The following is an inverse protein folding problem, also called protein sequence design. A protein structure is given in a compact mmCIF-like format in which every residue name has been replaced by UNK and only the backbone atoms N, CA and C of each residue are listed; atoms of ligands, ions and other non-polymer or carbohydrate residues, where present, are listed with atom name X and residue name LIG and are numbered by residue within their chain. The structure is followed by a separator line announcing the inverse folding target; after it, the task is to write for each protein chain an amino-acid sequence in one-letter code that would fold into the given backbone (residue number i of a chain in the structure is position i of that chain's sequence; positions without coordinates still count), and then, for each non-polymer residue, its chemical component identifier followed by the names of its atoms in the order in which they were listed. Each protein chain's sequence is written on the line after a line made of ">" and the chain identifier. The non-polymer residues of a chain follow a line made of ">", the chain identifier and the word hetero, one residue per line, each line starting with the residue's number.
data_IF_621397269648
#
_entry.id   IF_621397269648
#
_cell.length_a   1.000
_cell.length_b   1.000
_cell.length_c   1.000
_cell.angle_alpha   90.00
_cell.angle_beta   90.00
_cell.angle_gamma   90.00
#
_symmetry.space_group_name_H-M   'P 1'
#
loop_
_entity.id
_entity.type
_entity.pdbx_description
1 polymer ?
#
# COMPACT_ATOMS: atom_id res chain seq x y z
N UNK A 1 22.61 -7.78 39.47
CA UNK A 1 23.24 -8.19 37.89
C UNK A 1 21.26 -8.45 37.22
N UNK A 2 20.96 -7.40 37.15
CA UNK A 2 19.50 -7.38 36.42
C UNK A 2 19.48 -8.17 35.15
N UNK A 3 18.25 -9.00 34.84
CA UNK A 3 18.43 -9.56 33.66
C UNK A 3 16.35 -9.07 33.53
N UNK A 4 16.50 -8.00 33.54
CA UNK A 4 14.53 -7.48 33.20
C UNK A 4 14.76 -7.55 31.23
N UNK A 5 15.52 -8.47 30.83
CA UNK A 5 15.26 -8.21 29.14
C UNK A 5 14.45 -9.48 28.43
N UNK A 6 14.39 -10.56 29.47
CA UNK A 6 13.63 -12.19 28.71
C UNK A 6 12.50 -11.81 28.78
N UNK A 7 11.69 -10.78 29.34
CA UNK A 7 10.18 -10.68 29.86
C UNK A 7 9.56 -10.34 28.52
N UNK A 8 10.32 -9.52 27.72
CA UNK A 8 9.66 -8.61 26.56
C UNK A 8 9.02 -9.02 25.07
N UNK A 9 9.82 -10.69 25.05
CA UNK A 9 9.07 -11.51 24.15
C UNK A 9 7.71 -11.90 24.17
N UNK A 10 6.96 -11.04 23.76
CA UNK A 10 5.41 -11.79 23.29
C UNK A 10 4.65 -12.22 24.25
N UNK A 11 4.09 -11.26 24.78
CA UNK A 11 2.60 -11.91 24.94
C UNK A 11 1.64 -11.45 24.33
N UNK A 12 1.54 -12.52 23.24
CA UNK A 12 0.68 -12.45 22.47
C UNK A 12 -0.48 -13.15 22.34
N UNK A 13 -1.40 -12.36 22.73
CA UNK A 13 -2.95 -13.13 23.31
C UNK A 13 -2.78 -14.51 22.21
N UNK A 14 -3.93 -15.56 22.48
CA UNK A 14 -4.29 -16.54 21.52
C UNK A 14 -4.88 -15.84 20.76
N UNK A 15 -5.62 -14.70 20.35
CA UNK A 15 -6.48 -14.06 19.46
C UNK A 15 -5.36 -12.89 19.01
N UNK A 16 -4.34 -12.36 19.45
CA UNK A 16 -3.51 -12.04 18.43
C UNK A 16 -2.68 -12.76 17.32
N UNK A 17 -2.01 -14.28 18.29
CA UNK A 17 -1.97 -15.14 16.97
C UNK A 17 -2.37 -15.78 16.23
N UNK A 18 -4.50 -15.90 16.36
CA UNK A 18 -5.08 -15.70 15.61
C UNK A 18 -4.69 -14.88 14.48
N UNK A 19 -5.22 -13.61 14.86
CA UNK A 19 -5.27 -12.86 13.74
C UNK A 19 -4.24 -12.77 12.82
N UNK A 20 -2.68 -12.59 13.30
CA UNK A 20 -1.54 -12.99 12.57
C UNK A 20 -1.72 -13.70 11.80
N UNK A 21 -1.75 -15.34 12.10
CA UNK A 21 -2.31 -16.66 11.67
C UNK A 21 -2.83 -16.24 10.16
N UNK A 22 -4.35 -16.05 10.43
CA UNK A 22 -5.24 -15.40 9.32
C UNK A 22 -4.64 -14.91 8.32
N UNK A 23 -4.00 -13.32 8.86
CA UNK A 23 -3.21 -12.62 8.01
C UNK A 23 -2.02 -13.22 7.28
N UNK A 24 -1.54 -14.31 7.78
CA UNK A 24 -0.50 -15.05 6.85
C UNK A 24 -1.29 -15.63 6.00
N UNK A 25 -1.75 -16.25 6.04
CA UNK A 25 -3.36 -17.43 5.12
C UNK A 25 -3.62 -16.79 4.50
N UNK A 26 -4.24 -15.49 4.38
CA UNK A 26 -4.61 -14.50 3.32
C UNK A 26 -3.51 -14.06 2.56
N UNK A 27 -2.20 -13.97 2.71
CA UNK A 27 -1.00 -13.61 2.17
C UNK A 27 -0.20 -14.51 1.36
N UNK A 28 -1.14 -16.20 1.71
CA UNK A 28 0.30 -17.18 1.42
C UNK A 28 0.02 -16.90 -0.07
N UNK A 29 -0.52 -16.70 -1.24
CA UNK A 29 -0.12 -16.63 -2.54
C UNK A 29 0.34 -15.00 -3.00
N UNK A 30 0.43 -14.36 -2.18
CA UNK A 30 0.96 -12.63 -2.19
C UNK A 30 2.38 -12.54 -1.82
N UNK A 31 3.36 -11.93 -2.63
CA UNK A 31 4.87 -11.59 -2.23
C UNK A 31 4.91 -10.59 -1.22
N UNK A 32 5.49 -10.98 0.17
CA UNK A 32 5.97 -10.10 1.75
C UNK A 32 5.99 -8.65 0.74
N UNK A 33 6.41 -8.50 -0.82
CA UNK A 33 6.52 -7.72 -1.14
C UNK A 33 5.12 -6.15 -1.34
N UNK A 34 4.17 -7.57 -2.04
CA UNK A 34 2.62 -6.77 -2.71
C UNK A 34 1.73 -6.39 -1.18
N UNK A 35 2.14 -7.15 -0.45
CA UNK A 35 1.92 -6.85 1.34
C UNK A 35 1.73 -5.73 2.19
N UNK A 36 3.31 -5.34 1.62
CA UNK A 36 3.61 -4.30 2.16
C UNK A 36 3.52 -2.83 1.70
N UNK A 37 3.82 -3.26 0.25
CA UNK A 37 3.09 -1.83 -0.61
C UNK A 37 1.75 -1.96 -0.63
N UNK A 38 0.68 -2.56 -0.69
CA UNK A 38 -0.47 -2.68 -0.15
C UNK A 38 -0.81 -1.70 1.21
N UNK A 39 -0.14 -1.99 1.97
CA UNK A 39 -0.27 -1.08 3.27
C UNK A 39 0.36 0.10 3.00
N UNK A 40 1.38 0.53 2.83
CA UNK A 40 1.89 1.97 1.89
C UNK A 40 1.25 2.38 1.34
N UNK A 41 0.56 2.15 0.72
CA UNK A 41 -0.12 2.49 -0.75
C UNK A 41 -1.09 3.74 -0.45
N UNK A 42 -1.85 4.24 0.88
CA UNK A 42 -2.80 5.14 1.10
C UNK A 42 -1.60 6.15 1.07
N UNK A 43 -0.80 6.04 2.15
CA UNK A 43 0.37 7.34 2.37
C UNK A 43 1.11 7.92 0.71
N UNK A 44 2.14 6.46 0.05
CA UNK A 44 2.34 6.85 -1.13
C UNK A 44 1.27 7.58 -2.29
N UNK A 45 0.23 7.06 -2.69
CA UNK A 45 -0.42 7.74 -3.37
C UNK A 45 -0.83 8.89 -3.18
N UNK A 46 -1.65 9.58 -2.00
CA UNK A 46 -1.29 11.16 -1.60
C UNK A 46 -0.27 11.61 -1.34
N UNK A 47 0.58 11.29 -1.26
CA UNK A 47 1.85 12.40 -1.71
C UNK A 47 2.02 12.29 -3.26
N UNK A 48 2.28 11.19 -3.82
CA UNK A 48 2.08 11.64 -5.57
C UNK A 48 1.07 12.55 -6.02
N UNK A 49 -0.01 12.25 -4.96
CA UNK A 49 -1.27 13.42 -5.72
C UNK A 49 -0.75 14.90 -5.08
N UNK A 50 -0.10 15.23 -4.11
CA UNK A 50 0.41 16.10 -3.73
C UNK A 50 1.74 16.72 -4.91
N UNK A 51 1.72 15.74 -5.62
CA UNK A 51 2.69 16.21 -6.96
C UNK A 51 4.38 15.86 -6.35
N UNK A 52 4.38 14.94 -5.13
CA UNK A 52 5.72 14.61 -5.24
C UNK A 52 6.28 13.81 -6.11
N UNK A 53 7.42 13.90 -6.62
CA UNK A 53 8.34 13.07 -7.46
C UNK A 53 7.93 11.50 -7.20
N UNK A 54 7.82 10.81 -8.38
CA UNK A 54 7.86 9.08 -8.46
C UNK A 54 9.15 8.51 -7.50
N UNK A 55 9.94 9.07 -8.26
CA UNK A 55 11.07 8.41 -7.76
C UNK A 55 11.97 8.94 -6.21
N UNK A 56 11.30 9.94 -5.72
CA UNK A 56 11.44 10.47 -4.18
C UNK A 56 10.28 9.49 -3.54
N UNK A 57 9.01 9.28 -3.93
CA UNK A 57 8.50 8.12 -3.02
C UNK A 57 8.77 6.92 -2.62
N UNK A 58 9.29 6.20 -4.16
CA UNK A 58 9.67 4.92 -4.50
C UNK A 58 11.07 4.79 -3.29
N UNK A 59 12.27 6.28 -3.32
CA UNK A 59 13.46 5.91 -2.33
C UNK A 59 12.45 5.57 -0.81
N UNK A 60 11.95 6.45 -0.63
CA UNK A 60 11.13 6.28 0.66
C UNK A 60 10.54 5.34 0.69
N UNK A 61 9.91 4.94 -0.24
CA UNK A 61 9.04 3.09 0.43
C UNK A 61 10.59 2.32 0.56
N UNK A 62 11.63 2.69 -0.20
CA UNK A 62 12.36 1.32 0.09
C UNK A 62 13.04 1.44 1.26
N UNK A 63 13.61 2.80 1.69
CA UNK A 63 14.41 3.06 2.76
C UNK A 63 13.41 2.49 3.75
N UNK A 64 11.94 2.65 4.27
CA UNK A 64 11.11 2.47 5.27
C UNK A 64 10.89 0.82 5.15
N UNK A 65 10.82 0.04 3.98
CA UNK A 65 10.35 -1.50 4.39
C UNK A 65 12.13 -2.55 3.99
N UNK A 66 12.79 -1.41 3.65
CA UNK A 66 14.03 -2.33 3.30
C UNK A 66 14.22 -2.93 1.87
N UNK A 67 13.43 -2.48 0.98
CA UNK A 67 13.70 -2.53 -0.61
C UNK A 67 14.57 -2.29 -1.43
N UNK A 68 14.68 -2.70 -2.63
CA UNK A 68 15.66 -2.28 -3.84
C UNK A 68 14.95 -1.79 -4.79
N UNK A 69 13.46 -1.62 -5.12
CA UNK A 69 12.76 -1.64 -5.68
C UNK A 69 13.34 -0.39 -6.78
N UNK A 70 13.69 -0.94 -8.35
CA UNK A 70 13.45 0.28 -9.59
C UNK A 70 12.23 0.91 -9.88
N UNK A 71 12.99 2.00 -10.31
CA UNK A 71 11.35 2.78 -11.11
C UNK A 71 10.10 1.98 -12.53
N UNK A 72 10.63 1.18 -12.19
CA UNK A 72 9.94 0.11 -13.57
C UNK A 72 8.84 -0.91 -12.29
N UNK A 73 9.73 -1.48 -11.32
CA UNK A 73 9.14 -1.96 -10.65
C UNK A 73 7.90 -1.37 -9.31
N UNK A 74 8.37 -0.53 -9.27
CA UNK A 74 7.63 0.48 -8.49
C UNK A 74 6.37 1.00 -8.86
N UNK A 75 6.89 1.48 -10.17
CA UNK A 75 5.90 1.49 -11.40
C UNK A 75 4.40 0.84 -11.65
N UNK A 76 4.92 -0.67 -11.47
CA UNK A 76 4.08 -2.03 -12.19
C UNK A 76 3.12 -2.37 -11.16
N UNK A 77 3.74 -2.25 -9.65
CA UNK A 77 3.27 -2.16 -8.12
C UNK A 77 2.20 -1.07 -7.51
N UNK A 78 2.43 0.48 -8.07
CA UNK A 78 1.68 1.22 -8.27
C UNK A 78 0.45 1.04 -9.06
N UNK A 79 0.42 0.64 -9.93
CA UNK A 79 -0.36 0.42 -11.57
C UNK A 79 -1.59 -0.41 -10.66
N UNK A 80 -0.64 -1.88 -10.12
CA UNK A 80 -1.76 -3.15 -10.22
C UNK A 80 -2.35 -2.62 -8.90
N UNK A 81 -1.82 -1.92 -7.93
CA UNK A 81 -2.71 -1.55 -6.72
C UNK A 81 -3.78 -0.41 -6.98
N UNK A 82 -3.65 0.76 -8.30
CA UNK A 82 -4.76 1.17 -8.12
C UNK A 82 -5.24 0.34 -9.19
N UNK A 83 -5.67 -0.49 -10.05
CA UNK A 83 -6.43 -0.98 -10.73
C UNK A 83 -6.94 -1.90 -9.78
N UNK A 84 -6.49 -2.62 -8.94
CA UNK A 84 -7.15 -3.73 -7.77
C UNK A 84 -8.27 -2.68 -6.76
N UNK A 85 -8.01 -1.45 -6.72
CA UNK A 85 -8.84 -0.80 -6.02
C UNK A 85 -9.90 -0.12 -6.47
N UNK A 86 -9.60 0.00 -7.86
CA UNK A 86 -10.74 0.16 -8.58
C UNK A 86 -11.88 -0.41 -8.94
N UNK A 87 -11.29 -1.93 -9.08
CA UNK A 87 -12.21 -2.73 -9.06
C UNK A 87 -12.68 -3.38 -7.96
N UNK A 88 -12.80 -2.96 -6.73
CA UNK A 88 -12.68 -3.29 -5.29
C UNK A 88 -13.93 -2.26 -5.19
N UNK A 89 -14.23 -1.12 -5.53
CA UNK A 89 -14.20 0.25 -6.00
C UNK A 89 -13.64 1.37 -4.37
N UNK A 90 -12.45 1.01 -4.11
CA UNK A 90 -11.89 1.77 -2.80
C UNK A 90 -11.41 2.58 -3.71
N UNK A 91 -11.90 3.84 -3.57
CA UNK A 91 -11.32 4.80 -4.08
C UNK A 91 -10.63 5.99 -2.86
N UNK A 92 -9.18 5.86 -3.12
CA UNK A 92 -8.30 7.01 -2.39
C UNK A 92 -8.84 8.38 -2.67
N UNK A 93 -8.30 9.18 -1.20
CA UNK A 93 -9.38 10.10 -1.53
C UNK A 93 -7.99 11.27 -1.10
N UNK A 94 -8.00 11.99 -1.44
CA UNK A 94 -6.77 13.14 -1.24
C UNK A 94 -7.18 13.72 0.15
N UNK A 95 -6.33 13.80 1.20
CA UNK A 95 -7.05 14.54 2.10
C UNK A 95 -6.63 15.94 2.06
N UNK A 96 -6.23 16.10 1.64
CA UNK A 96 -5.57 17.90 1.09
C UNK A 96 -6.87 18.44 0.42
N UNK A 97 -7.68 18.14 -0.50
CA UNK A 97 -8.70 18.79 -1.20
C UNK A 97 -10.20 17.73 -1.13
N UNK A 98 -9.88 16.47 -0.53
CA UNK A 98 -11.45 15.96 -0.23
C UNK A 98 -11.60 15.16 -1.25
N UNK A 99 -11.37 15.50 -2.76
CA UNK A 99 -11.46 14.67 -3.78
C UNK A 99 -11.43 13.14 -4.12
N UNK A 100 -12.17 12.42 -4.49
CA UNK A 100 -11.52 10.89 -4.85
C UNK A 100 -10.63 11.29 -6.25
N UNK A 101 -9.62 10.21 -6.00
CA UNK A 101 -8.54 10.41 -7.30
C UNK A 101 -9.39 9.50 -8.58
N UNK A 102 -10.29 10.41 -9.04
CA UNK A 102 -10.72 9.71 -10.31
C UNK A 102 -9.55 9.99 -11.43
N UNK A 103 -8.72 9.13 -11.98
CA UNK A 103 -8.03 9.11 -13.35
C UNK A 103 -9.43 9.11 -14.14
N UNK A 104 -9.30 10.13 -15.08
CA UNK A 104 -10.13 10.61 -15.81
C UNK A 104 -10.68 9.55 -16.51
N UNK A 105 -12.31 8.74 -16.17
CA UNK A 105 -12.40 7.85 -17.01
C UNK A 105 -12.05 8.17 -18.74
N UNK A 106 -11.82 7.18 -19.20
CA UNK A 106 -11.74 7.36 -20.92
C UNK A 106 -12.85 7.99 -21.42
N UNK A 107 -12.78 9.23 -22.14
CA UNK A 107 -13.93 9.89 -22.62
C UNK A 107 -14.79 9.11 -23.00
N UNK A 108 -15.85 8.51 -22.61
CA UNK A 108 -16.96 8.03 -23.17
C UNK A 108 -17.47 8.86 -24.06
N UNK A 109 -16.79 9.24 -25.22
CA UNK A 109 -17.72 10.27 -26.41
C UNK A 109 -18.99 9.21 -26.89
N UNK A 110 -19.93 9.03 -26.05
CA UNK A 110 -21.52 8.98 -26.68
C UNK A 110 -21.38 10.68 -27.34
N UNK A 111 -21.22 10.58 -28.75
CA UNK A 111 -22.29 11.26 -29.11
C UNK A 111 -23.34 10.63 -29.89
N UNK A 112 -24.47 11.63 -29.24
CA UNK A 112 -25.78 10.94 -29.62
C UNK A 112 -25.99 11.16 -31.14
N UNK A 113 -27.07 10.29 -31.60
CA UNK A 113 -28.31 10.78 -32.81
C UNK A 113 -27.60 11.35 -34.10
#
# INVERSE_FOLDING_TARGET
>A
MNNLAETLAGIHSPLDRLQHALAQDLNLGKSKLETDFREAYPVLEQHLIQRMRKRLVMERFNAAYGYKLNQAQFRKLLNAERERRQEAGEVVVCSGCGRPVQEPAAADQGESE
#
